data_IF_557468723296
#
_entry.id   IF_557468723296
#
_cell.length_a   1.000
_cell.length_b   1.000
_cell.length_c   1.000
_cell.angle_alpha   90.00
_cell.angle_beta   90.00
_cell.angle_gamma   90.00
#
_symmetry.space_group_name_H-M   'P 1'
#
loop_
_entity.id
_entity.type
_entity.pdbx_description
1 polymer ?
#
# COMPACT_ATOMS: atom_id res chain seq x y z
N UNK A 1 -23.22 -14.23 -3.80
CA UNK A 1 -22.51 -13.43 -3.43
C UNK A 1 -20.81 -14.36 -3.62
N UNK A 2 -19.92 -13.94 -4.38
CA UNK A 2 -18.82 -15.17 -4.47
C UNK A 2 -18.22 -14.72 -3.23
N UNK A 3 -17.24 -16.29 -3.09
CA UNK A 3 -16.51 -16.64 -1.88
C UNK A 3 -15.24 -15.40 -1.65
N UNK A 4 -14.39 -15.15 -2.89
CA UNK A 4 -13.80 -14.09 -2.80
C UNK A 4 -14.20 -12.54 -2.06
N UNK A 5 -15.73 -11.84 -2.58
CA UNK A 5 -15.76 -11.04 -1.98
C UNK A 5 -16.47 -11.20 -0.48
N UNK A 6 -16.62 -12.20 0.34
CA UNK A 6 -17.26 -12.81 1.73
C UNK A 6 -15.74 -12.74 2.42
N UNK A 7 -14.56 -12.96 1.78
CA UNK A 7 -13.43 -13.17 2.13
C UNK A 7 -12.41 -11.70 2.32
N UNK A 8 -12.98 -10.68 1.38
CA UNK A 8 -11.93 -9.79 1.61
C UNK A 8 -12.86 -9.08 2.19
N UNK A 9 -14.24 -9.39 2.55
CA UNK A 9 -15.54 -8.08 3.45
C UNK A 9 -14.53 -8.70 4.70
N UNK A 10 -14.58 -10.10 5.12
CA UNK A 10 -14.16 -10.20 6.45
C UNK A 10 -13.07 -9.77 6.87
N UNK A 11 -11.91 -9.98 5.90
CA UNK A 11 -10.38 -9.58 6.20
C UNK A 11 -10.80 -8.07 6.78
N UNK A 12 -11.05 -7.61 5.57
CA UNK A 12 -11.35 -5.55 6.05
C UNK A 12 -12.12 -5.07 7.40
N UNK A 13 -13.19 -6.30 7.38
CA UNK A 13 -13.91 -6.00 8.76
C UNK A 13 -13.10 -6.16 10.33
N UNK A 14 -12.12 -6.86 9.97
CA UNK A 14 -10.99 -7.43 11.02
C UNK A 14 -10.31 -6.73 11.63
N UNK A 15 -9.87 -5.32 10.47
CA UNK A 15 -8.67 -4.53 10.93
C UNK A 15 -8.88 -3.52 11.89
N UNK A 16 -7.78 -3.46 12.75
CA UNK A 16 -7.57 -2.31 13.86
C UNK A 16 -6.57 -1.89 13.62
N UNK A 17 -5.93 -0.14 13.67
CA UNK A 17 -5.25 0.41 13.15
C UNK A 17 -5.32 0.77 14.67
N UNK A 18 -4.17 0.00 15.77
CA UNK A 18 -4.29 0.34 17.14
C UNK A 18 -2.88 0.29 17.33
N UNK A 19 -1.72 0.33 16.71
CA UNK A 19 -0.25 -0.19 16.97
C UNK A 19 0.27 1.24 17.65
N UNK A 20 -0.46 2.56 17.59
CA UNK A 20 0.03 3.63 18.27
C UNK A 20 -0.96 3.93 19.88
N UNK A 21 -1.93 3.09 20.09
CA UNK A 21 -2.99 3.10 21.43
C UNK A 21 -2.12 2.29 22.31
N UNK A 22 -2.20 2.83 23.38
CA UNK A 22 -1.68 2.31 24.59
C UNK A 22 -2.76 1.32 24.98
N UNK A 23 -4.25 1.77 24.94
CA UNK A 23 -5.26 0.73 24.95
C UNK A 23 -5.44 0.17 23.75
N UNK A 24 -5.34 -1.50 23.36
CA UNK A 24 -5.64 -2.01 22.01
C UNK A 24 -7.26 -1.75 22.28
N UNK A 25 -7.50 -1.84 20.90
CA UNK A 25 -9.13 -1.74 20.60
C UNK A 25 -10.04 -3.49 20.62
N UNK A 26 -10.09 -3.62 21.80
CA UNK A 26 -11.19 -4.78 22.12
C UNK A 26 -12.51 -5.26 21.45
N UNK A 27 -12.67 -4.01 20.61
CA UNK A 27 -13.79 -4.27 19.65
C UNK A 27 -13.46 -5.43 18.23
N UNK A 28 -11.99 -5.08 18.03
CA UNK A 28 -12.18 -5.99 17.23
C UNK A 28 -11.71 -7.43 17.52
N UNK A 29 -12.48 -8.42 17.24
CA UNK A 29 -11.64 -9.83 17.80
C UNK A 29 -11.54 -10.69 16.58
N UNK A 30 -10.45 -11.46 16.17
CA UNK A 30 -9.47 -12.15 14.99
C UNK A 30 -10.71 -13.13 14.74
N UNK A 31 -10.87 -12.78 13.72
CA UNK A 31 -11.55 -13.89 13.14
C UNK A 31 -10.65 -15.58 12.82
N UNK A 32 -11.21 -16.48 13.40
CA UNK A 32 -10.18 -17.50 13.59
C UNK A 32 -10.20 -18.50 11.91
N UNK A 33 -11.48 -18.56 12.07
CA UNK A 33 -11.42 -19.10 10.74
C UNK A 33 -12.91 -18.99 10.10
N UNK A 34 -13.31 -19.29 9.09
CA UNK A 34 -14.56 -19.06 8.03
C UNK A 34 -14.71 -20.88 7.31
N UNK A 35 -15.70 -21.64 7.52
CA UNK A 35 -15.91 -22.46 6.82
C UNK A 35 -17.07 -22.12 5.49
N UNK A 36 -16.78 -22.46 4.47
CA UNK A 36 -17.50 -22.39 3.41
C UNK A 36 -18.48 -23.24 3.06
N UNK A 37 -19.56 -23.88 3.51
CA UNK A 37 -20.28 -24.56 3.25
C UNK A 37 -21.41 -24.21 1.35
N UNK A 38 -20.86 -25.44 1.06
CA UNK A 38 -21.75 -25.30 -0.59
C UNK A 38 -23.03 -26.06 -0.56
N UNK A 39 -23.87 -25.45 -1.32
CA UNK A 39 -24.88 -26.88 -1.54
C UNK A 39 -24.93 -27.62 -2.88
N UNK A 40 -25.81 -28.43 -2.92
CA UNK A 40 -25.93 -29.27 -4.48
C UNK A 40 -25.50 -27.86 -5.88
N UNK A 41 -24.93 -28.28 -6.67
CA UNK A 41 -24.62 -27.43 -7.74
C UNK A 41 -23.52 -26.72 -7.54
N UNK A 42 -22.80 -26.80 -5.94
CA UNK A 42 -21.80 -25.48 -6.23
C UNK A 42 -20.25 -26.03 -6.80
N UNK A 43 -19.89 -25.05 -7.19
CA UNK A 43 -18.36 -24.93 -8.20
C UNK A 43 -17.54 -25.14 -6.95
N UNK A 44 -16.67 -25.77 -6.56
CA UNK A 44 -15.85 -25.81 -4.92
C UNK A 44 -14.47 -25.35 -6.09
N UNK A 45 -14.06 -25.51 -7.50
CA UNK A 45 -13.24 -24.94 -7.95
C UNK A 45 -13.03 -23.33 -7.88
N UNK A 46 -14.36 -22.90 -8.01
CA UNK A 46 -14.25 -21.69 -8.00
C UNK A 46 -14.06 -20.99 -6.95
N UNK A 47 -14.83 -21.87 -5.92
CA UNK A 47 -15.24 -21.11 -4.27
C UNK A 47 -13.75 -21.37 -3.97
N UNK A 48 -12.83 -22.08 -4.23
CA UNK A 48 -11.33 -22.79 -3.63
C UNK A 48 -10.46 -20.97 -4.54
N UNK A 49 -10.33 -20.88 -5.56
CA UNK A 49 -10.00 -20.08 -6.09
C UNK A 49 -10.52 -18.24 -5.65
N UNK A 50 -12.02 -18.43 -5.41
CA UNK A 50 -12.47 -16.99 -4.76
C UNK A 50 -11.68 -17.42 -3.43
N UNK A 51 -11.92 -18.17 -2.26
CA UNK A 51 -11.35 -18.43 -0.95
C UNK A 51 -9.69 -17.93 -1.13
N UNK A 52 -8.75 -18.07 -2.02
CA UNK A 52 -7.72 -18.09 -2.30
C UNK A 52 -7.13 -16.26 -2.56
N UNK A 53 -7.91 -16.24 -3.65
CA UNK A 53 -7.59 -14.78 -4.08
C UNK A 53 -8.03 -13.44 -2.97
N UNK A 54 -9.36 -14.19 -2.77
CA UNK A 54 -9.75 -13.02 -1.24
C UNK A 54 -9.04 -13.14 -0.17
N UNK A 55 -8.34 -13.75 0.13
CA UNK A 55 -7.37 -13.78 1.25
C UNK A 55 -6.17 -13.04 1.39
N UNK A 56 -5.59 -13.06 0.09
CA UNK A 56 -4.28 -12.17 -0.66
C UNK A 56 -5.28 -10.66 -0.99
N UNK A 57 -6.29 -10.15 -1.48
CA UNK A 57 -6.77 -9.06 -1.52
C UNK A 57 -7.22 -8.19 -0.29
N UNK A 58 -7.60 -9.44 1.13
CA UNK A 58 -8.00 -8.10 1.92
C UNK A 58 -6.79 -8.30 2.69
N UNK A 59 -6.20 -8.80 2.65
CA UNK A 59 -4.49 -9.02 3.88
C UNK A 59 -3.77 -7.82 2.73
N UNK A 60 -3.56 -7.85 1.75
CA UNK A 60 -2.81 -6.55 0.81
C UNK A 60 -4.13 -5.16 0.84
N UNK A 61 -5.36 -5.13 1.13
CA UNK A 61 -5.91 -3.94 1.25
C UNK A 61 -5.66 -3.43 2.28
N UNK A 62 -5.35 -4.46 3.51
CA UNK A 62 -5.38 -3.78 4.96
C UNK A 62 -3.75 -3.15 5.42
N UNK A 63 -2.92 -3.80 4.33
CA UNK A 63 -1.37 -3.64 4.33
C UNK A 63 -1.39 -2.30 3.69
N UNK A 64 -2.07 -1.80 2.82
CA UNK A 64 -2.43 -0.01 2.00
C UNK A 64 -2.76 0.79 2.91
N UNK A 65 -3.75 0.11 4.10
CA UNK A 65 -4.63 1.12 5.00
C UNK A 65 -3.74 1.16 6.18
N UNK A 66 -2.86 0.14 6.23
CA UNK A 66 -2.05 0.08 7.28
C UNK A 66 -0.93 1.34 6.80
N UNK A 67 -0.14 1.55 6.05
CA UNK A 67 0.86 2.28 5.32
C UNK A 67 0.14 4.06 5.35
N UNK A 68 -1.62 3.77 4.78
CA UNK A 68 -2.01 5.04 4.89
C UNK A 68 -2.33 6.26 6.42
N UNK A 69 -2.83 4.78 7.28
CA UNK A 69 -2.94 5.10 8.54
C UNK A 69 -1.66 5.74 9.32
N UNK A 70 -0.97 4.87 9.15
CA UNK A 70 0.66 5.51 10.11
C UNK A 70 0.52 6.71 10.01
N UNK A 71 1.15 7.69 10.98
CA UNK A 71 1.27 8.97 10.95
C UNK A 71 2.53 10.11 10.18
N UNK A 72 2.22 11.05 9.40
CA UNK A 72 3.37 11.54 8.45
C UNK A 72 4.68 11.61 9.40
N UNK A 73 4.94 11.59 10.41
CA UNK A 73 5.99 11.61 11.45
C UNK A 73 7.04 10.20 11.14
N UNK A 74 6.05 9.26 10.76
CA UNK A 74 6.85 7.66 10.83
C UNK A 74 6.64 7.44 8.85
N UNK A 75 5.94 8.01 8.47
CA UNK A 75 5.54 7.37 7.26
C UNK A 75 6.29 8.29 6.50
N UNK A 76 7.41 8.54 6.19
CA UNK A 76 8.65 9.46 5.76
C UNK A 76 8.76 8.75 4.24
N UNK A 77 9.12 9.68 3.14
CA UNK A 77 9.72 8.80 1.93
C UNK A 77 10.36 7.64 1.93
N UNK A 78 11.34 7.86 3.15
CA UNK A 78 12.01 6.41 3.07
C UNK A 78 11.73 5.14 3.74
N UNK A 79 10.48 5.98 4.69
CA UNK A 79 10.00 4.62 5.31
C UNK A 79 8.72 3.68 4.37
N UNK A 80 8.43 4.60 3.46
CA UNK A 80 7.31 3.68 2.25
C UNK A 80 8.49 3.28 1.25
N UNK A 81 9.84 3.86 0.79
CA UNK A 81 10.78 3.30 0.31
C UNK A 81 11.48 1.23 1.14
N UNK A 82 11.11 1.57 1.99
CA UNK A 82 11.51 0.31 2.93
C UNK A 82 10.38 -0.53 3.08
N UNK A 83 9.06 0.32 3.28
CA UNK A 83 8.13 -0.82 2.95
C UNK A 83 7.98 -1.53 1.68
N UNK A 84 8.43 -1.17 0.69
CA UNK A 84 8.79 -1.85 -0.92
C UNK A 84 9.55 -2.45 -0.58
N UNK A 85 11.22 -2.95 -0.25
CA UNK A 85 12.25 -3.30 -0.42
C UNK A 85 11.61 -4.56 0.57
N UNK A 86 10.63 -4.13 1.61
CA UNK A 86 10.01 -5.53 2.36
C UNK A 86 9.37 -6.47 1.78
N UNK A 87 8.44 -6.03 0.33
CA UNK A 87 7.55 -6.63 -0.24
C UNK A 87 8.63 -7.50 -1.45
N UNK A 88 9.94 -6.63 -1.88
CA UNK A 88 11.06 -7.18 -2.61
C UNK A 88 11.57 -8.82 -2.44
N UNK A 89 12.03 -8.22 -0.50
CA UNK A 89 12.30 -9.68 0.02
C UNK A 89 11.20 -10.71 0.36
N UNK A 90 10.23 -10.54 0.21
CA UNK A 90 9.30 -11.23 1.11
C UNK A 90 9.14 -12.11 -1.05
N UNK A 91 8.96 -11.72 -1.71
CA UNK A 91 8.57 -11.91 -3.42
C UNK A 91 10.01 -11.92 -4.12
N UNK A 92 10.71 -13.07 -4.26
CA UNK A 92 12.16 -13.22 -4.93
C UNK A 92 11.75 -12.59 -6.42
N UNK A 93 10.48 -12.72 -7.00
CA UNK A 93 10.23 -12.30 -8.13
C UNK A 93 10.25 -11.07 -8.28
N UNK A 94 9.53 -9.92 -7.82
CA UNK A 94 9.50 -8.57 -7.36
C UNK A 94 10.58 -8.39 -6.90
N UNK A 95 11.84 -6.82 -8.23
CA UNK A 95 12.60 -6.72 -7.81
C UNK A 95 12.30 -5.15 -7.54
N UNK A 96 13.69 -4.63 -6.53
CA UNK A 96 12.89 -3.57 -6.04
C UNK A 96 14.23 -2.51 -6.35
N UNK A 97 13.92 -1.15 -6.92
CA UNK A 97 15.22 -0.04 -7.02
C UNK A 97 14.37 1.05 -6.49
N UNK A 98 15.34 1.73 -5.97
CA UNK A 98 15.32 2.82 -5.18
C UNK A 98 15.91 3.40 -5.49
N UNK A 99 15.56 5.38 -5.99
CA UNK A 99 16.43 6.05 -5.99
C UNK A 99 16.54 6.85 -5.19
N UNK A 100 17.84 7.40 -4.49
CA UNK A 100 18.20 8.51 -3.45
C UNK A 100 18.15 9.79 -4.44
N UNK A 101 18.20 11.36 -3.58
CA UNK A 101 18.10 12.20 -4.30
C UNK A 101 19.13 12.90 -4.88
N UNK A 102 20.50 11.92 -5.12
CA UNK A 102 21.36 12.27 -5.79
C UNK A 102 21.22 11.27 -7.64
N UNK A 103 20.69 10.20 -7.09
CA UNK A 103 20.31 9.42 -8.61
C UNK A 103 19.11 10.17 -9.39
N UNK A 104 17.89 10.57 -8.34
CA UNK A 104 17.23 11.82 -9.19
C UNK A 104 17.39 13.42 -9.58
N UNK A 105 18.37 13.60 -9.03
CA UNK A 105 19.03 14.78 -9.51
C UNK A 105 19.91 14.20 -11.15
N UNK A 106 21.06 13.62 -10.73
CA UNK A 106 21.44 12.68 -12.01
C UNK A 106 20.68 12.55 -13.18
N UNK A 107 19.32 12.19 -13.39
CA UNK A 107 18.57 11.68 -14.15
C UNK A 107 17.44 12.71 -14.45
N UNK A 108 17.62 13.98 -13.89
CA UNK A 108 17.13 15.32 -14.24
C UNK A 108 15.73 15.32 -13.97
N UNK A 109 15.22 14.80 -12.96
CA UNK A 109 14.08 14.45 -12.54
C UNK A 109 13.75 16.04 -11.45
N UNK A 110 13.72 17.21 -12.18
CA UNK A 110 13.51 18.36 -11.85
C UNK A 110 11.90 18.75 -11.32
N UNK A 111 11.01 18.18 -11.53
CA UNK A 111 9.31 18.03 -10.96
C UNK A 111 9.63 17.72 -9.48
N UNK A 112 10.05 16.78 -8.95
CA UNK A 112 10.43 15.69 -7.86
C UNK A 112 11.22 16.61 -7.23
N UNK A 113 12.53 17.27 -7.84
CA UNK A 113 13.22 17.83 -6.65
C UNK A 113 12.52 18.98 -6.56
N UNK A 114 11.99 19.74 -7.54
CA UNK A 114 11.22 21.46 -6.96
C UNK A 114 10.00 20.98 -5.71
N UNK A 115 9.23 19.78 -5.70
CA UNK A 115 8.04 19.58 -4.87
C UNK A 115 8.80 19.55 -3.61
N UNK A 116 10.09 18.36 -3.26
CA UNK A 116 10.55 18.19 -2.30
C UNK A 116 11.32 19.17 -1.44
N UNK A 117 12.06 20.18 -2.27
CA UNK A 117 12.98 20.90 -2.04
C UNK A 117 12.70 21.90 -0.52
N UNK A 118 11.35 21.77 -0.20
CA UNK A 118 11.30 22.68 0.92
C UNK A 118 11.07 21.19 2.23
N UNK A 119 11.09 20.59 2.06
CA UNK A 119 11.14 19.33 3.28
C UNK A 119 12.74 19.25 3.47
N UNK A 120 13.02 18.86 4.80
CA UNK A 120 14.44 18.20 5.47
C UNK A 120 14.01 16.80 4.91
N UNK A 121 13.29 16.04 4.91
CA UNK A 121 13.16 14.48 4.34
C UNK A 121 13.28 14.47 2.76
N UNK A 122 14.30 13.82 2.17
CA UNK A 122 15.41 13.84 1.28
C UNK A 122 13.94 13.09 0.41
N UNK A 123 13.79 13.21 -1.11
CA UNK A 123 13.10 12.42 -1.82
C UNK A 123 13.36 11.39 -2.64
N UNK A 124 12.67 10.26 -2.40
CA UNK A 124 13.10 8.96 -2.89
C UNK A 124 12.24 8.75 -4.53
N UNK A 125 12.73 7.71 -5.38
CA UNK A 125 11.66 7.13 -6.53
C UNK A 125 11.58 5.79 -6.22
N UNK A 126 10.40 4.85 -6.41
CA UNK A 126 10.45 3.66 -5.83
C UNK A 126 10.01 3.22 -7.15
N UNK A 127 11.16 1.96 -7.62
CA UNK A 127 10.51 0.90 -9.13
C UNK A 127 10.28 -0.12 -8.36
N UNK A 128 9.19 -0.63 -8.74
CA UNK A 128 9.11 -2.49 -8.23
C UNK A 128 8.10 -2.98 -9.68
N UNK A 129 9.51 -4.05 -10.28
CA UNK A 129 9.16 -4.87 -11.24
C UNK A 129 9.03 -5.79 -10.80
N UNK A 130 7.72 -6.47 -11.74
CA UNK A 130 7.87 -7.68 -11.52
C UNK A 130 7.14 -8.02 -13.18
N UNK A 131 8.18 -9.39 -13.40
CA UNK A 131 8.23 -9.75 -14.89
C UNK A 131 7.66 -11.03 -15.19
N UNK A 132 6.73 -11.07 -14.29
CA UNK A 132 5.98 -12.63 -14.67
C UNK A 132 5.56 -13.17 -16.17
N UNK A 133 5.81 -12.26 -17.07
CA UNK A 133 5.00 -12.56 -18.56
C UNK A 133 6.20 -12.86 -19.34
N UNK A 134 5.66 -13.07 -20.73
CA UNK A 134 6.76 -13.69 -21.76
C UNK A 134 8.01 -12.35 -21.92
N UNK A 135 9.17 -12.84 -22.18
CA UNK A 135 10.38 -11.72 -22.23
C UNK A 135 9.87 -10.87 -23.70
N UNK A 136 9.08 -11.07 -24.16
CA UNK A 136 8.77 -10.20 -25.77
C UNK A 136 7.34 -9.30 -25.08
N UNK A 137 6.57 -9.93 -23.86
CA UNK A 137 5.67 -8.81 -23.75
C UNK A 137 5.72 -7.32 -22.64
N UNK A 138 4.92 -6.78 -23.49
CA UNK A 138 5.40 -5.87 -23.18
C UNK A 138 5.05 -4.97 -21.47
N UNK A 139 5.14 -4.46 -20.36
CA UNK A 139 5.33 -4.51 -19.21
C UNK A 139 3.93 -3.42 -18.98
N UNK A 140 3.31 -3.62 -18.03
CA UNK A 140 2.08 -2.66 -18.12
C UNK A 140 2.63 -2.30 -16.46
N UNK A 141 3.05 -0.63 -16.29
CA UNK A 141 3.12 0.57 -15.65
C UNK A 141 2.50 0.99 -14.59
N UNK A 142 2.30 0.66 -13.69
CA UNK A 142 1.70 1.47 -12.61
C UNK A 142 2.19 2.29 -12.38
N UNK A 143 1.68 3.66 -11.69
CA UNK A 143 1.93 5.06 -11.38
C UNK A 143 1.41 5.25 -10.46
N UNK A 144 2.17 5.39 -8.76
CA UNK A 144 1.38 5.70 -7.76
C UNK A 144 1.42 7.37 -7.62
N UNK A 145 0.83 8.25 -6.73
CA UNK A 145 1.63 9.40 -5.94
C UNK A 145 1.81 8.64 -4.61
N UNK A 146 3.18 9.13 -4.12
CA UNK A 146 3.80 9.29 -3.20
C UNK A 146 4.17 10.51 -2.29
N UNK A 147 3.01 11.56 -2.29
CA UNK A 147 3.16 12.35 -1.32
C UNK A 147 2.95 12.17 0.14
N UNK A 148 3.45 11.96 1.08
CA UNK A 148 3.50 11.46 2.35
C UNK A 148 2.88 12.01 3.30
N UNK A 149 3.43 13.17 2.69
CA UNK A 149 2.30 14.92 3.44
C UNK A 149 2.57 15.72 2.84
N UNK A 150 1.04 16.86 2.50
CA UNK A 150 1.15 17.35 1.73
C UNK A 150 0.53 18.68 2.58
N UNK A 151 1.72 19.87 2.85
CA UNK A 151 0.81 21.19 3.75
C UNK A 151 0.83 22.21 2.68
N UNK A 152 0.31 21.50 1.45
CA UNK A 152 0.61 22.79 0.09
C UNK A 152 1.91 23.99 -0.05
N UNK A 153 2.98 23.19 0.39
CA UNK A 153 3.97 24.22 0.51
C UNK A 153 3.94 25.72 0.57
N UNK A 154 3.98 26.47 -0.27
CA UNK A 154 4.37 27.96 -0.13
C UNK A 154 2.91 28.51 -0.22
N UNK A 155 2.03 27.89 -0.97
CA UNK A 155 0.68 27.77 -0.91
C UNK A 155 -0.16 26.76 0.02
N UNK A 156 0.10 27.31 1.34
CA UNK A 156 -0.17 26.48 2.31
C UNK A 156 -1.67 26.46 2.44
N UNK A 157 -2.30 25.22 2.64
CA UNK A 157 -3.44 24.49 2.99
C UNK A 157 -4.21 25.15 4.17
N UNK A 158 -5.32 25.87 4.46
CA UNK A 158 -5.83 25.77 5.76
C UNK A 158 -5.86 24.73 6.57
N UNK A 159 -6.29 24.75 7.59
CA UNK A 159 -6.00 23.74 8.84
C UNK A 159 -7.46 22.47 8.58
N UNK A 160 -8.29 23.16 8.17
CA UNK A 160 -9.00 21.96 8.32
C UNK A 160 -9.20 21.27 7.31
N UNK A 161 -7.93 21.45 5.68
CA UNK A 161 -7.84 20.77 5.12
C UNK A 161 -6.37 19.87 4.91
N UNK A 162 -6.09 20.58 6.38
CA UNK A 162 -4.42 19.17 6.14
C UNK A 162 -4.29 18.34 7.29
N UNK A 163 -5.50 17.66 7.74
CA UNK A 163 -5.42 16.33 8.70
C UNK A 163 -5.07 15.63 7.98
N UNK A 164 -6.22 14.72 6.73
CA UNK A 164 -6.56 13.65 6.05
C UNK A 164 -4.73 13.85 5.01
N UNK A 165 -3.94 15.33 5.11
CA UNK A 165 -3.00 15.25 3.76
C UNK A 165 -1.73 13.92 3.86
N UNK A 166 -1.73 13.16 5.13
CA UNK A 166 -1.12 11.66 5.04
C UNK A 166 -1.67 10.82 4.11
N UNK A 167 -3.07 11.20 3.81
CA UNK A 167 -3.37 10.40 2.93
C UNK A 167 -3.47 10.75 1.63
N UNK A 168 -2.26 11.22 0.82
CA UNK A 168 -1.94 12.04 -0.32
C UNK A 168 -0.83 10.72 -1.13
N UNK A 169 -0.73 9.90 -0.31
CA UNK A 169 0.19 9.02 -1.23
C UNK A 169 -0.43 7.39 -1.18
N UNK A 170 -1.67 7.90 -0.95
CA UNK A 170 -2.74 6.57 -1.33
C UNK A 170 -2.27 5.78 -2.65
N UNK A 171 -1.47 6.37 -3.62
CA UNK A 171 -1.73 5.98 -5.11
C UNK A 171 -0.48 5.00 -5.16
N UNK A 172 0.69 5.36 -4.15
CA UNK A 172 1.92 4.62 -4.42
C UNK A 172 1.62 3.46 -3.42
#
# INVERSE_FOLDING_TARGET
>A
MTAQATVVATDMAGYAFDEHKTEKDARVVPVQSITFLGVEGTEKRAWHSGVETGTILGATINQTRHLANTPPSIMTPAFLAKAAQKVGKEFPKVKVTIFSKAEIKKLGMGCLLGVSQGSDLPPTFIIMEYMGGKKSEKPTVLVGKGITFDSGGLSLKPEAYMTDMKFDMLGA
#
